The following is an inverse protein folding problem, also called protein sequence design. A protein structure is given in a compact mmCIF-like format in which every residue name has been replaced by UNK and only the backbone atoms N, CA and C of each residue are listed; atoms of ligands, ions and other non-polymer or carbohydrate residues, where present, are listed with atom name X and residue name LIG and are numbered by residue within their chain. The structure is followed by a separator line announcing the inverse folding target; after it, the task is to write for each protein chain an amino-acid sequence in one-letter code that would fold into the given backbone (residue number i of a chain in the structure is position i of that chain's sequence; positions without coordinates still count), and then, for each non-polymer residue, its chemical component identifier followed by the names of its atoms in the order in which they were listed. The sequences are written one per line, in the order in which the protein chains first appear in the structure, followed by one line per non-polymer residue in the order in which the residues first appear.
data_IF_951227378690
#
_entry.id   IF_951227378690
#
_cell.length_a   1.000
_cell.length_b   1.000
_cell.length_c   1.000
_cell.angle_alpha   90.00
_cell.angle_beta   90.00
_cell.angle_gamma   90.00
#
_symmetry.space_group_name_H-M   'P 1'
#
loop_
_entity.id
_entity.type
_entity.pdbx_description
1 polymer ?
#
# COMPACT_ATOMS: atom_id res chain seq x y z
N UNK A 1 -38.72 -30.14 -9.89
CA UNK A 1 -39.16 -28.39 -9.51
C UNK A 1 -38.44 -27.61 -10.37
N UNK A 2 -39.38 -26.38 -11.37
CA UNK A 2 -38.42 -25.36 -11.79
C UNK A 2 -37.60 -24.45 -10.65
N UNK A 3 -36.54 -24.22 -10.45
CA UNK A 3 -35.51 -23.35 -9.57
C UNK A 3 -35.78 -21.99 -10.19
N UNK A 4 -35.88 -22.17 -11.34
CA UNK A 4 -36.15 -20.81 -11.44
C UNK A 4 -37.10 -20.63 -13.23
N UNK A 5 -38.11 -19.39 -12.98
CA UNK A 5 -39.10 -18.91 -13.97
C UNK A 5 -39.16 -17.63 -14.09
N UNK A 6 -39.12 -17.20 -15.57
CA UNK A 6 -38.90 -16.20 -16.34
C UNK A 6 -39.93 -14.88 -15.35
N UNK A 7 -39.60 -14.20 -15.44
CA UNK A 7 -40.88 -12.58 -15.14
C UNK A 7 -40.06 -11.58 -15.98
N UNK A 8 -40.97 -11.04 -16.79
CA UNK A 8 -40.67 -9.89 -17.90
C UNK A 8 -40.67 -8.45 -17.11
N UNK A 9 -39.65 -7.81 -17.01
CA UNK A 9 -39.51 -6.76 -16.76
C UNK A 9 -38.23 -6.27 -17.14
N UNK A 10 -37.57 -5.60 -18.23
CA UNK A 10 -36.20 -5.55 -18.66
C UNK A 10 -36.78 -3.64 -18.82
N UNK A 11 -36.49 -2.93 -17.81
CA UNK A 11 -36.63 -1.38 -18.09
C UNK A 11 -35.55 -0.69 -18.98
N UNK A 12 -36.40 0.11 -19.99
CA UNK A 12 -34.62 1.43 -20.50
C UNK A 12 -35.09 2.51 -20.16
N UNK A 13 -34.56 3.47 -20.27
CA UNK A 13 -34.36 4.59 -19.69
C UNK A 13 -33.38 4.87 -20.33
N UNK A 14 -33.87 6.68 -21.41
CA UNK A 14 -32.76 7.35 -22.35
C UNK A 14 -32.19 8.61 -21.58
N UNK A 15 -33.12 9.15 -20.28
CA UNK A 15 -33.24 10.43 -19.16
C UNK A 15 -32.10 10.31 -18.66
N UNK A 16 -30.67 11.52 -18.63
CA UNK A 16 -29.67 11.34 -17.65
C UNK A 16 -30.24 11.68 -16.40
N UNK A 17 -29.87 10.86 -15.59
CA UNK A 17 -29.28 11.35 -13.94
C UNK A 17 -30.98 10.22 -13.39
N UNK A 18 -31.77 9.67 -14.42
CA UNK A 18 -32.99 9.01 -14.10
C UNK A 18 -32.77 7.32 -13.36
N UNK A 19 -33.02 7.86 -12.01
CA UNK A 19 -33.25 6.28 -11.09
C UNK A 19 -34.80 5.19 -11.29
N UNK A 20 -34.87 4.27 -11.47
CA UNK A 20 -36.14 3.66 -11.26
C UNK A 20 -36.41 4.03 -10.15
N UNK A 21 -37.78 4.37 -9.75
CA UNK A 21 -38.95 3.58 -8.94
C UNK A 21 -38.89 2.50 -8.81
N UNK A 22 -39.15 2.09 -7.16
CA UNK A 22 -40.03 0.98 -7.05
C UNK A 22 -41.44 0.21 -7.57
N UNK A 23 -42.01 1.95 -8.06
CA UNK A 23 -43.22 1.54 -8.91
C UNK A 23 -43.41 0.86 -10.13
N UNK A 24 -42.02 1.84 -10.34
CA UNK A 24 -41.32 1.57 -12.10
C UNK A 24 -40.56 0.05 -12.41
N UNK A 25 -39.89 -0.66 -11.12
CA UNK A 25 -39.13 -1.70 -11.56
C UNK A 25 -39.70 -2.82 -10.33
N UNK A 26 -40.20 -3.53 -10.72
CA UNK A 26 -40.70 -4.81 -9.89
C UNK A 26 -39.25 -5.55 -8.95
N UNK A 27 -39.89 -6.79 -8.01
CA UNK A 27 -38.76 -7.48 -7.43
C UNK A 27 -37.67 -8.28 -8.18
N UNK A 28 -36.54 -8.22 -8.55
CA UNK A 28 -35.89 -9.47 -9.45
C UNK A 28 -36.25 -8.85 -10.73
N UNK A 29 -36.44 -7.74 -11.13
CA UNK A 29 -36.10 -6.99 -12.79
C UNK A 29 -34.85 -6.21 -12.49
N UNK A 30 -35.02 -5.43 -13.82
CA UNK A 30 -33.44 -5.24 -14.25
C UNK A 30 -33.26 -4.01 -14.81
N UNK A 31 -33.02 -2.11 -14.71
CA UNK A 31 -33.49 -1.76 -15.53
C UNK A 31 -32.07 -0.69 -16.28
N UNK A 32 -32.04 -0.68 -17.33
CA UNK A 32 -31.23 0.28 -18.08
C UNK A 32 -30.72 1.55 -18.23
N UNK A 33 -29.97 2.41 -17.41
CA UNK A 33 -30.21 3.68 -18.28
C UNK A 33 -28.91 3.85 -18.83
N UNK A 34 -29.77 3.64 -20.26
CA UNK A 34 -28.22 4.10 -21.55
C UNK A 34 -27.66 5.57 -21.92
N UNK A 35 -28.23 6.68 -20.85
CA UNK A 35 -27.54 8.04 -21.19
C UNK A 35 -26.36 7.98 -19.79
N UNK A 36 -26.61 7.37 -19.01
CA UNK A 36 -25.65 6.86 -17.46
C UNK A 36 -24.74 5.73 -17.60
N UNK A 37 -25.36 5.04 -18.96
CA UNK A 37 -24.81 3.47 -18.93
C UNK A 37 -25.06 3.00 -17.55
N UNK A 38 -26.01 3.48 -16.81
CA UNK A 38 -26.12 2.40 -15.56
C UNK A 38 -26.91 1.32 -15.52
N UNK A 39 -26.86 0.08 -14.58
CA UNK A 39 -27.68 -0.93 -14.50
C UNK A 39 -28.50 -0.81 -12.73
N UNK A 40 -29.66 -0.88 -13.22
CA UNK A 40 -30.46 -0.97 -11.60
C UNK A 40 -31.00 -2.16 -11.38
N UNK A 41 -30.81 -2.89 -10.20
CA UNK A 41 -31.27 -4.47 -9.77
C UNK A 41 -32.76 -3.74 -8.55
N UNK A 42 -33.89 -4.47 -8.62
CA UNK A 42 -34.48 -4.46 -7.20
C UNK A 42 -34.48 -4.99 -6.62
N UNK A 43 -33.55 -5.52 -5.13
CA UNK A 43 -33.48 -6.01 -4.04
C UNK A 43 -34.28 -5.77 -2.93
N UNK A 44 -35.82 -6.32 -2.79
CA UNK A 44 -36.68 -6.25 -1.44
C UNK A 44 -37.30 -4.73 -2.02
N UNK A 45 -37.27 -3.73 -0.83
CA UNK A 45 -37.85 -2.36 -0.74
C UNK A 45 -36.54 -1.34 -1.62
N UNK A 46 -35.63 -1.86 -2.16
CA UNK A 46 -34.30 -0.57 -2.70
C UNK A 46 -34.22 -1.08 -3.76
N UNK A 47 -33.96 0.13 -4.84
CA UNK A 47 -32.99 -0.01 -6.03
C UNK A 47 -31.73 0.36 -5.57
N UNK A 48 -31.05 -0.96 -6.23
CA UNK A 48 -29.52 -1.06 -6.40
C UNK A 48 -29.24 -0.85 -7.83
N UNK A 49 -28.22 0.12 -7.84
CA UNK A 49 -27.41 0.04 -9.01
C UNK A 49 -26.06 -0.52 -8.63
N UNK A 50 -25.99 -1.54 -9.83
CA UNK A 50 -25.12 -2.54 -9.72
C UNK A 50 -24.09 -2.73 -10.69
N UNK A 51 -23.65 -1.32 -11.49
CA UNK A 51 -22.87 -0.79 -12.32
C UNK A 51 -21.46 -1.10 -11.97
N UNK A 52 -21.11 -0.22 -11.12
CA UNK A 52 -19.69 0.34 -10.70
C UNK A 52 -19.82 -0.35 -9.12
N UNK A 53 -18.74 -1.08 -8.31
CA UNK A 53 -18.69 -1.52 -6.91
C UNK A 53 -17.88 -0.15 -6.69
N UNK A 54 -17.39 0.54 -6.97
CA UNK A 54 -16.35 1.66 -6.62
C UNK A 54 -16.42 2.57 -7.38
N UNK A 55 -16.81 3.95 -7.34
CA UNK A 55 -16.61 5.31 -7.94
C UNK A 55 -15.46 5.63 -8.23
N UNK A 56 -15.06 6.33 -9.13
CA UNK A 56 -13.47 7.11 -9.87
C UNK A 56 -13.20 7.76 -8.81
N UNK A 57 -13.75 8.78 -7.91
CA UNK A 57 -13.30 9.21 -6.65
C UNK A 57 -12.76 8.21 -5.44
N UNK A 58 -13.39 7.12 -5.07
CA UNK A 58 -13.20 6.08 -4.06
C UNK A 58 -11.45 5.69 -4.97
N UNK A 59 -11.19 4.91 -6.06
CA UNK A 59 -10.40 4.86 -6.78
C UNK A 59 -9.36 5.42 -6.60
N UNK A 60 -9.72 7.41 -7.18
CA UNK A 60 -8.33 8.09 -7.01
C UNK A 60 -8.11 8.05 -5.82
N UNK A 61 -8.80 8.60 -4.69
CA UNK A 61 -8.57 8.47 -3.06
C UNK A 61 -7.65 7.03 -2.83
N UNK A 62 -8.04 5.88 -2.85
CA UNK A 62 -7.04 4.70 -2.22
C UNK A 62 -5.92 4.83 -3.24
N UNK A 63 -5.57 5.29 -4.21
CA UNK A 63 -4.76 5.60 -5.59
C UNK A 63 -3.48 6.67 -4.49
N UNK A 64 -4.35 7.61 -4.35
CA UNK A 64 -3.53 9.10 -3.59
C UNK A 64 -2.68 8.77 -2.55
N UNK A 65 -3.27 7.52 -1.67
CA UNK A 65 -2.87 6.86 -0.35
C UNK A 65 -1.63 6.26 -0.78
N UNK A 66 -1.02 5.56 -1.79
CA UNK A 66 -0.60 5.04 -2.24
C UNK A 66 1.57 5.37 -2.37
N UNK A 67 2.27 5.07 -1.96
CA UNK A 67 3.28 5.76 -1.69
C UNK A 67 4.53 4.95 -2.72
N UNK A 68 5.29 5.56 -3.79
CA UNK A 68 6.04 5.38 -5.08
C UNK A 68 6.73 4.16 -4.17
N UNK A 69 7.24 3.33 -5.04
CA UNK A 69 8.04 2.36 -5.58
C UNK A 69 9.06 2.86 -5.45
N UNK A 70 11.15 3.25 -4.75
CA UNK A 70 12.12 3.62 -5.11
C UNK A 70 13.02 2.13 -5.08
N UNK A 71 14.09 1.74 -5.83
CA UNK A 71 14.69 1.33 -5.74
C UNK A 71 15.63 1.17 -5.00
N UNK A 72 15.62 -0.25 -4.37
CA UNK A 72 16.93 -0.36 -2.91
C UNK A 72 15.62 0.14 -1.82
N UNK A 73 15.32 0.63 -1.63
CA UNK A 73 14.09 0.69 -0.40
C UNK A 73 12.51 -0.38 -0.50
N UNK A 74 12.30 -0.78 0.78
CA UNK A 74 10.97 -1.35 1.00
C UNK A 74 9.99 -0.04 0.78
N UNK A 75 8.83 -0.43 1.16
CA UNK A 75 7.31 0.33 1.18
C UNK A 75 6.88 0.77 2.37
N UNK A 76 8.04 1.23 3.70
CA UNK A 76 7.91 1.01 4.97
C UNK A 76 8.18 2.74 5.50
N UNK A 77 7.91 3.39 6.67
CA UNK A 77 8.44 4.60 7.13
C UNK A 77 10.05 4.37 7.82
N UNK A 78 10.57 2.92 7.71
CA UNK A 78 11.90 2.94 8.17
C UNK A 78 12.81 2.23 6.87
N UNK A 79 12.91 2.87 5.73
CA UNK A 79 13.84 2.55 4.54
C UNK A 79 14.84 2.80 4.57
N UNK A 80 15.83 2.26 4.36
CA UNK A 80 17.28 2.33 4.19
C UNK A 80 18.01 2.22 2.67
N UNK A 81 18.49 2.59 2.47
CA UNK A 81 19.34 2.44 0.82
C UNK A 81 20.63 1.15 1.39
N UNK A 82 20.35 0.55 -0.12
CA UNK A 82 21.77 -0.18 0.18
C UNK A 82 23.18 0.43 0.90
N UNK A 83 23.23 1.54 1.10
CA UNK A 83 24.51 2.59 0.96
C UNK A 83 24.82 2.48 2.37
N UNK A 84 23.26 3.29 2.82
CA UNK A 84 23.41 3.51 4.11
C UNK A 84 23.38 2.15 5.15
N UNK A 85 22.48 1.30 4.81
CA UNK A 85 23.02 -0.09 5.40
C UNK A 85 24.25 -0.65 5.50
N UNK A 86 24.94 -0.49 4.22
CA UNK A 86 26.40 -0.77 4.64
C UNK A 86 27.28 0.01 5.18
N UNK A 87 27.09 0.92 5.19
CA UNK A 87 27.54 2.17 6.78
C UNK A 87 26.94 1.85 7.79
N UNK A 88 25.66 1.48 8.12
CA UNK A 88 25.36 1.43 9.18
C UNK A 88 26.19 0.19 10.35
N UNK A 89 26.07 -0.76 9.19
CA UNK A 89 26.90 -2.29 9.12
C UNK A 89 28.31 -1.72 9.98
N UNK A 90 29.14 -1.06 9.21
CA UNK A 90 30.43 -0.33 9.25
C UNK A 90 30.66 0.05 10.39
N UNK A 91 29.44 1.12 11.35
CA UNK A 91 29.33 1.81 12.18
C UNK A 91 29.41 1.22 13.74
N UNK A 92 28.31 -0.30 13.89
CA UNK A 92 28.63 -1.26 14.45
C UNK A 92 29.75 -1.88 14.94
N UNK A 93 30.54 -1.80 13.56
CA UNK A 93 32.22 -2.19 14.11
C UNK A 93 32.97 -1.56 14.50
N UNK A 94 32.86 -0.44 14.14
CA UNK A 94 33.95 0.89 14.62
C UNK A 94 33.29 1.38 15.98
N UNK A 95 32.27 0.88 16.42
CA UNK A 95 31.60 1.96 17.91
C UNK A 95 32.31 0.85 19.02
N UNK A 96 32.81 -0.09 18.91
CA UNK A 96 33.47 -1.06 19.92
C UNK A 96 34.81 -1.25 20.19
N UNK A 97 35.78 0.12 19.34
CA UNK A 97 37.11 0.17 19.59
C UNK A 97 37.17 0.90 20.54
N UNK A 98 38.35 0.65 21.04
CA UNK A 98 38.72 0.77 22.30
C UNK A 98 40.47 1.82 22.27
N UNK A 99 40.42 2.51 22.78
CA UNK A 99 41.66 3.72 22.19
C UNK A 99 42.86 2.85 23.65
N UNK A 100 43.61 2.48 23.22
CA UNK A 100 45.23 1.49 23.93
C UNK A 100 46.09 2.95 24.29
N UNK A 101 46.64 3.15 24.84
CA UNK A 101 47.84 4.16 25.16
C UNK A 101 48.50 3.32 26.02
N UNK A 102 49.80 2.87 25.47
CA UNK A 102 50.80 2.24 25.66
C UNK A 102 52.49 2.78 25.59
N UNK A 103 53.33 2.73 26.28
CA UNK A 103 54.95 2.79 26.05
C UNK A 103 55.58 2.00 25.22
N UNK A 104 54.87 1.03 25.24
CA UNK A 104 55.20 -0.46 24.58
C UNK A 104 54.71 -0.59 22.97
N UNK A 105 55.52 -0.67 22.14
CA UNK A 105 54.98 -0.90 20.97
C UNK A 105 53.77 -1.72 20.42
N UNK A 106 53.23 -1.42 19.33
CA UNK A 106 52.36 -2.34 19.05
C UNK A 106 52.20 -3.81 19.23
N UNK A 107 51.29 -4.44 20.02
CA UNK A 107 51.63 -5.96 20.30
C UNK A 107 50.13 -6.70 20.33
N UNK A 108 49.81 -7.86 19.87
CA UNK A 108 48.64 -8.50 19.53
C UNK A 108 48.31 -8.63 20.67
N UNK A 109 49.04 -8.77 21.37
CA UNK A 109 48.75 -9.51 23.35
C UNK A 109 48.15 -8.86 24.04
N UNK A 110 48.04 -7.61 23.53
CA UNK A 110 47.07 -6.48 24.48
C UNK A 110 46.15 -5.54 23.84
N UNK A 111 45.94 -5.77 22.71
CA UNK A 111 44.60 -4.81 21.89
C UNK A 111 43.73 -6.06 20.75
N UNK A 112 42.79 -6.00 20.74
CA UNK A 112 42.64 -6.50 19.32
C UNK A 112 42.12 -5.79 18.22
N UNK A 113 42.33 -7.11 16.79
CA UNK A 113 42.58 -6.17 15.34
C UNK A 113 41.78 -5.17 15.62
N UNK A 114 41.89 -4.12 14.87
CA UNK A 114 40.98 -2.67 14.99
C UNK A 114 41.05 -1.84 16.05
N UNK A 115 41.60 -1.81 16.90
CA UNK A 115 41.65 -0.98 18.09
C UNK A 115 42.57 -0.07 18.03
N UNK A 116 42.42 1.39 18.73
CA UNK A 116 43.22 2.60 18.28
C UNK A 116 44.53 2.75 19.04
N UNK A 117 45.68 2.25 18.60
CA UNK A 117 46.61 2.09 19.34
C UNK A 117 47.50 3.95 19.40
N UNK A 118 47.58 4.66 20.31
CA UNK A 118 48.26 5.84 20.56
C UNK A 118 49.50 5.85 21.70
N UNK A 119 50.82 5.63 20.94
CA UNK A 119 51.96 5.05 21.77
C UNK A 119 52.61 6.69 22.21
N UNK A 120 52.55 7.29 23.77
CA UNK A 120 53.47 8.26 24.03
C UNK A 120 54.95 7.95 24.28
N UNK A 121 55.68 9.01 24.07
CA UNK A 121 56.77 8.76 24.46
C UNK A 121 56.89 9.58 25.28
N UNK A 122 57.92 9.44 26.77
CA UNK A 122 58.24 10.44 27.65
C UNK A 122 59.18 11.27 26.74
N UNK A 123 59.33 12.20 26.86
CA UNK A 123 60.18 13.47 26.84
C UNK A 123 60.98 13.88 27.95
#
# INVERSE_FOLDING_TARGET
MSEFRKFVGLRISTQAGAVPTTAQLGEGELAFNIADRKIFARFGSNIDDITDRYSQQEIDGALSGKVDAVEGKGLSDRNYTQGEKTKLAAVGTLANRNVYLSDQPHDDAVGQDGDLWLQYWDI
#
